data_IF_454647928286
#
_entry.id   IF_454647928286
#
_cell.length_a   1.000
_cell.length_b   1.000
_cell.length_c   1.000
_cell.angle_alpha   90.00
_cell.angle_beta   90.00
_cell.angle_gamma   90.00
#
_symmetry.space_group_name_H-M   'P 1'
#
loop_
_entity.id
_entity.type
_entity.pdbx_description
1 polymer ?
#
# COMPACT_ATOMS: atom_id res chain seq x y z
N UNK A 1 -0.96 -5.01 -1.84
CA UNK A 1 -1.24 -3.67 -1.41
C UNK A 1 -2.31 -3.68 -0.66
N UNK A 2 -2.91 -2.43 0.62
CA UNK A 2 -3.13 -2.37 1.12
C UNK A 2 -2.80 -2.88 2.02
N UNK A 3 -1.35 -2.51 2.15
CA UNK A 3 -0.43 -3.08 3.54
C UNK A 3 -0.51 -4.23 4.54
N UNK A 4 -1.19 -4.97 3.43
CA UNK A 4 -1.75 -6.44 4.10
C UNK A 4 -0.42 -7.39 5.69
N UNK A 5 -0.85 -7.16 6.64
CA UNK A 5 -0.23 -8.12 7.49
C UNK A 5 -0.67 -8.92 7.57
N UNK A 6 0.83 -10.40 7.11
CA UNK A 6 0.07 -11.91 7.71
C UNK A 6 1.32 -12.12 8.81
N UNK A 7 0.73 -13.12 9.35
CA UNK A 7 1.74 -13.66 10.67
C UNK A 7 1.40 -15.77 9.99
N UNK A 8 2.93 -15.86 10.58
CA UNK A 8 2.75 -17.83 10.44
C UNK A 8 3.38 -17.79 11.77
N UNK A 9 3.26 -18.84 12.60
CA UNK A 9 3.56 -19.28 13.44
C UNK A 9 3.83 -20.57 13.48
N UNK A 10 5.23 -20.98 14.03
CA UNK A 10 5.15 -22.84 13.85
C UNK A 10 5.66 -22.29 15.29
N UNK A 11 5.07 -23.95 15.34
CA UNK A 11 4.55 -24.49 17.41
C UNK A 11 5.61 -25.84 16.91
N UNK A 12 6.49 -25.88 18.49
CA UNK A 12 6.40 -27.50 18.67
C UNK A 12 5.48 -28.17 19.42
N UNK A 13 5.57 -29.42 19.68
CA UNK A 13 4.31 -30.25 19.35
C UNK A 13 4.29 -30.77 21.10
N UNK A 14 5.57 -30.31 21.75
CA UNK A 14 6.47 -30.47 22.92
C UNK A 14 5.36 -29.43 23.53
N UNK A 15 4.55 -29.43 24.50
CA UNK A 15 4.01 -27.93 25.49
C UNK A 15 4.84 -27.86 26.50
N UNK A 16 5.71 -28.63 26.76
CA UNK A 16 6.30 -28.51 27.95
C UNK A 16 7.76 -27.36 28.09
N UNK A 17 7.85 -27.29 26.05
CA UNK A 17 9.13 -27.04 26.10
C UNK A 17 9.21 -25.38 25.68
N UNK A 18 9.42 -24.58 26.38
CA UNK A 18 9.54 -23.27 25.87
C UNK A 18 10.48 -22.92 25.18
N UNK A 19 11.49 -23.15 25.31
CA UNK A 19 12.60 -22.34 24.73
C UNK A 19 13.06 -23.54 23.45
N UNK A 20 12.82 -22.43 21.78
CA UNK A 20 12.91 -23.04 20.88
C UNK A 20 14.37 -22.49 20.14
N UNK A 21 15.19 -21.80 20.60
CA UNK A 21 16.36 -20.79 20.11
C UNK A 21 17.41 -21.47 19.18
N UNK A 22 17.34 -22.97 19.83
CA UNK A 22 18.50 -23.75 18.84
C UNK A 22 17.82 -24.08 17.65
N UNK A 23 16.72 -24.40 17.68
CA UNK A 23 15.81 -24.83 16.12
C UNK A 23 15.64 -23.26 15.43
N UNK A 24 15.42 -22.43 16.11
CA UNK A 24 15.37 -21.61 15.53
C UNK A 24 16.88 -20.74 14.93
N UNK A 25 17.73 -21.20 15.56
CA UNK A 25 19.19 -20.94 14.68
C UNK A 25 19.35 -21.50 13.44
N UNK A 26 19.21 -22.62 13.89
CA UNK A 26 19.26 -23.99 12.85
C UNK A 26 18.35 -23.96 11.63
N UNK A 27 17.27 -23.64 11.29
CA UNK A 27 15.95 -23.45 10.81
C UNK A 27 15.34 -22.70 10.45
N UNK A 28 16.03 -21.39 10.85
CA UNK A 28 15.08 -19.98 10.74
C UNK A 28 14.50 -19.66 9.44
N UNK A 29 15.82 -19.47 8.88
CA UNK A 29 15.90 -18.94 7.50
C UNK A 29 15.36 -20.03 6.55
N UNK A 30 15.41 -21.12 6.87
CA UNK A 30 14.05 -21.82 5.67
C UNK A 30 12.74 -21.70 6.53
N UNK A 31 12.72 -21.69 7.52
CA UNK A 31 11.22 -21.46 7.92
C UNK A 31 10.80 -19.84 7.70
N UNK A 32 11.54 -18.91 7.80
CA UNK A 32 11.06 -17.48 6.71
C UNK A 32 11.12 -17.34 5.57
N UNK A 33 11.70 -18.13 4.98
CA UNK A 33 11.27 -18.54 3.19
C UNK A 33 10.19 -19.00 3.41
N UNK A 34 9.69 -20.51 3.83
CA UNK A 34 8.26 -20.82 3.87
C UNK A 34 7.42 -19.96 4.40
N UNK A 35 7.51 -19.18 5.15
CA UNK A 35 6.45 -18.34 5.71
C UNK A 35 6.43 -17.37 4.93
N UNK A 36 6.98 -16.89 4.23
CA UNK A 36 7.10 -15.37 3.06
C UNK A 36 6.46 -16.48 1.91
N UNK A 37 6.54 -17.43 1.51
CA UNK A 37 6.13 -18.02 0.27
C UNK A 37 4.55 -18.04 0.54
N UNK A 38 4.12 -19.27 1.82
CA UNK A 38 2.82 -19.22 2.26
C UNK A 38 2.22 -17.78 2.22
N UNK A 39 2.64 -16.70 3.07
CA UNK A 39 1.39 -15.71 3.12
C UNK A 39 1.22 -14.98 2.16
N UNK A 40 2.60 -14.70 0.78
CA UNK A 40 2.30 -14.39 -0.56
C UNK A 40 1.31 -15.10 -1.29
N UNK A 41 1.37 -16.18 -1.35
CA UNK A 41 0.86 -17.21 -2.11
C UNK A 41 -0.79 -17.40 -1.63
N UNK A 42 -0.98 -17.28 -0.06
CA UNK A 42 -2.08 -17.19 0.58
C UNK A 42 -2.92 -15.85 0.22
N UNK A 43 -2.25 -14.81 0.42
CA UNK A 43 -3.18 -13.58 -0.16
C UNK A 43 -3.43 -13.94 -1.43
N UNK A 44 -2.56 -14.08 -2.30
CA UNK A 44 -2.45 -14.13 -3.76
C UNK A 44 -3.72 -14.73 -4.02
N UNK A 45 -3.92 -15.99 -3.39
CA UNK A 45 -5.17 -17.20 -3.62
C UNK A 45 -6.75 -16.64 -3.32
N UNK A 46 -6.59 -16.08 -1.55
CA UNK A 46 -7.88 -15.49 -1.32
C UNK A 46 -8.08 -13.98 -2.12
N UNK A 47 -7.73 -13.49 -2.70
CA UNK A 47 -7.85 -12.49 -3.48
C UNK A 47 -9.24 -12.43 -4.19
N UNK A 48 -10.72 -12.27 -3.63
CA UNK A 48 -11.74 -12.92 -4.40
C UNK A 48 -12.46 -11.78 -4.66
N UNK A 49 -12.22 -10.39 -4.36
CA UNK A 49 -12.07 -9.37 -5.02
C UNK A 49 -11.33 -8.38 -5.57
N UNK A 50 -11.51 -8.17 -6.69
CA UNK A 50 -10.49 -6.87 -7.15
C UNK A 50 -11.37 -5.97 -6.65
N UNK A 51 -10.66 -5.05 -5.51
CA UNK A 51 -11.19 -4.15 -4.69
C UNK A 51 -11.00 -2.79 -4.97
N UNK A 52 -10.75 -2.58 -6.58
CA UNK A 52 -10.52 -1.66 -7.53
C UNK A 52 -10.72 -1.79 -8.60
N UNK A 53 -12.03 -0.84 -9.14
CA UNK A 53 -12.46 -1.55 -11.15
C UNK A 53 -11.15 -1.42 -11.85
N UNK A 54 -11.24 -2.45 -12.68
CA UNK A 54 -9.50 -2.75 -13.80
C UNK A 54 -9.03 -1.65 -14.28
N UNK A 55 -9.38 -0.29 -14.65
CA UNK A 55 -9.28 0.77 -14.72
C UNK A 55 -8.69 1.97 -13.53
N UNK A 56 -8.16 1.51 -12.25
CA UNK A 56 -7.61 2.21 -11.24
C UNK A 56 -5.97 2.67 -11.67
N UNK A 57 -5.34 2.75 -12.80
CA UNK A 57 -4.06 3.34 -13.01
C UNK A 57 -4.28 4.85 -13.01
N UNK A 58 -3.65 5.33 -12.01
CA UNK A 58 -3.14 6.73 -11.92
C UNK A 58 -2.07 7.04 -12.86
N UNK A 59 -2.43 8.39 -13.53
CA UNK A 59 -1.49 9.25 -14.24
C UNK A 59 -0.12 9.31 -13.92
N UNK A 60 0.87 9.46 -14.13
CA UNK A 60 1.88 10.07 -13.49
C UNK A 60 1.42 11.84 -12.96
N UNK A 61 0.77 12.62 -13.44
CA UNK A 61 0.75 13.78 -13.10
C UNK A 61 -0.68 13.69 -11.88
N UNK A 62 -1.64 12.84 -11.82
CA UNK A 62 -2.62 12.39 -10.50
C UNK A 62 -1.54 11.74 -9.13
N UNK A 63 -0.79 11.09 -9.64
CA UNK A 63 0.22 10.63 -8.31
C UNK A 63 1.16 11.62 -7.62
N UNK A 64 1.79 12.88 -8.77
CA UNK A 64 2.59 13.85 -8.47
C UNK A 64 1.67 14.49 -7.57
N UNK A 65 0.28 15.11 -7.68
CA UNK A 65 -0.56 16.48 -7.47
C UNK A 65 -0.76 15.39 -5.95
N UNK A 66 -1.09 14.16 -6.02
CA UNK A 66 -1.35 13.68 -4.82
C UNK A 66 -0.05 13.28 -3.68
N UNK A 67 1.06 13.31 -4.31
CA UNK A 67 2.42 13.18 -3.46
C UNK A 67 2.69 14.60 -2.56
N UNK A 68 2.57 15.19 -3.32
CA UNK A 68 2.35 17.16 -2.46
C UNK A 68 1.28 17.40 -1.69
N UNK A 69 0.13 16.40 -2.15
CA UNK A 69 -1.28 16.77 -1.14
C UNK A 69 -0.95 15.98 -0.06
N UNK A 70 -0.35 14.60 0.06
CA UNK A 70 -0.49 13.36 1.12
C UNK A 70 0.71 14.29 2.06
N UNK A 71 1.66 15.49 1.31
CA UNK A 71 2.55 16.31 2.72
C UNK A 71 1.82 17.35 3.04
N UNK A 72 0.58 17.65 2.83
CA UNK A 72 -0.06 18.86 3.46
C UNK A 72 -0.27 20.10 2.84
N UNK A 73 0.20 20.32 1.49
CA UNK A 73 0.40 21.04 -0.04
C UNK A 73 -1.51 21.45 -0.21
N UNK A 74 -2.05 22.72 0.07
CA UNK A 74 -3.36 23.05 -1.00
C UNK A 74 -2.50 22.63 -2.34
N UNK A 75 -3.96 22.58 -3.14
CA UNK A 75 -4.03 22.84 -3.88
C UNK A 75 -3.17 24.19 -5.15
N UNK A 76 -3.29 25.34 -4.38
CA UNK A 76 -2.83 26.62 -4.55
C UNK A 76 -1.45 26.26 -4.38
N UNK A 77 -0.86 25.72 -3.47
CA UNK A 77 1.04 25.70 -3.23
C UNK A 77 1.27 24.47 -4.59
N UNK A 78 0.54 23.37 -4.61
CA UNK A 78 0.77 22.50 -5.94
C UNK A 78 0.82 23.30 -6.97
N UNK A 79 -0.22 24.08 -6.92
CA UNK A 79 0.34 24.62 -8.53
C UNK A 79 0.90 25.89 -8.83
N UNK A 80 1.40 25.65 -7.60
CA UNK A 80 2.75 26.71 -7.88
C UNK A 80 4.15 26.28 -8.27
N UNK A 81 4.21 24.70 -7.29
CA UNK A 81 5.53 24.19 -7.46
C UNK A 81 5.12 23.12 -8.84
N UNK A 82 3.69 23.04 -9.37
CA UNK A 82 4.32 22.10 -10.84
C UNK A 82 3.69 23.02 -11.70
N UNK A 83 4.23 24.28 -11.41
CA UNK A 83 3.81 25.46 -12.50
C UNK A 83 2.90 25.25 -13.73
N UNK A 84 1.16 24.95 -12.64
CA UNK A 84 -0.08 24.65 -13.46
C UNK A 84 -0.73 25.73 -12.66
N UNK A 85 -2.05 25.47 -13.34
CA UNK A 85 -3.50 26.27 -13.06
C UNK A 85 -4.17 25.71 -12.06
N UNK A 86 -4.74 26.08 -10.77
CA UNK A 86 -5.83 25.85 -9.27
C UNK A 86 -6.52 24.97 -10.19
N UNK A 87 -6.87 25.20 -11.16
CA UNK A 87 -8.61 24.19 -11.64
C UNK A 87 -7.44 23.31 -12.41
N UNK A 88 -6.33 23.11 -12.88
CA UNK A 88 -5.60 21.79 -13.43
C UNK A 88 -5.13 20.49 -12.21
N UNK A 89 -5.14 21.18 -11.12
CA UNK A 89 -4.33 20.43 -10.26
C UNK A 89 -5.66 19.94 -9.14
N UNK A 90 -6.44 20.83 -8.97
CA UNK A 90 -7.95 20.28 -8.57
C UNK A 90 -8.33 19.16 -9.51
N UNK A 91 -8.59 19.28 -10.99
CA UNK A 91 -8.81 18.26 -12.33
C UNK A 91 -8.17 16.95 -11.68
N UNK A 92 -6.60 16.77 -12.03
CA UNK A 92 -5.81 15.81 -11.73
C UNK A 92 -6.22 15.05 -10.28
N UNK A 93 -6.38 15.70 -8.80
CA UNK A 93 -7.00 14.88 -8.10
C UNK A 93 -8.23 14.49 -7.83
N UNK A 94 -9.02 15.12 -8.18
CA UNK A 94 -10.67 14.52 -8.81
C UNK A 94 -10.39 13.45 -9.21
N UNK A 95 -10.02 13.82 -10.47
CA UNK A 95 -9.83 12.17 -11.47
C UNK A 95 -9.34 10.95 -11.01
N UNK A 96 -8.39 11.36 -10.26
CA UNK A 96 -7.16 9.88 -8.96
C UNK A 96 -8.61 10.20 -7.89
N UNK A 97 -9.37 10.84 -7.36
CA UNK A 97 -10.56 10.30 -6.50
C UNK A 97 -11.33 9.36 -7.22
N UNK A 98 -12.18 10.07 -8.44
CA UNK A 98 -13.05 9.04 -9.00
C UNK A 98 -12.58 7.62 -9.84
N UNK A 99 -11.10 7.83 -9.94
CA UNK A 99 -10.49 6.44 -10.69
C UNK A 99 -10.45 5.27 -9.09
N UNK A 100 -10.29 5.99 -8.05
CA UNK A 100 -10.23 5.06 -6.58
C UNK A 100 -11.51 5.07 -6.19
N UNK A 101 -12.45 5.93 -6.48
CA UNK A 101 -13.71 5.28 -5.69
C UNK A 101 -13.94 6.42 -4.62
N UNK A 102 -13.44 7.36 -4.51
CA UNK A 102 -12.79 7.81 -3.18
C UNK A 102 -14.21 9.67 -2.92
N UNK A 103 -14.54 9.22 -2.14
CA UNK A 103 -15.48 10.54 -2.19
C UNK A 103 -14.75 12.08 -1.49
N UNK A 104 -13.65 11.83 -1.19
CA UNK A 104 -12.61 13.27 -0.80
C UNK A 104 -11.03 12.83 -0.96
N UNK A 105 -10.38 14.37 -1.04
CA UNK A 105 -9.32 14.54 -1.17
C UNK A 105 -8.47 13.34 -0.39
N UNK A 106 -9.10 14.12 1.35
CA UNK A 106 -8.18 12.71 2.07
C UNK A 106 -8.57 11.49 1.96
N UNK A 107 -9.42 10.60 1.25
CA UNK A 107 -9.76 9.08 1.08
C UNK A 107 -8.85 8.75 0.02
N UNK A 108 -8.84 10.23 -0.74
CA UNK A 108 -8.27 9.83 -2.22
C UNK A 108 -6.53 9.46 -1.71
N UNK A 109 -6.27 9.95 -1.21
CA UNK A 109 -4.57 10.02 -0.68
C UNK A 109 -4.72 8.86 0.28
N UNK A 110 -5.71 8.27 0.81
CA UNK A 110 -5.87 7.48 1.24
C UNK A 110 -5.16 6.10 0.64
N UNK A 111 -6.28 5.74 -0.15
CA UNK A 111 -6.45 4.44 -1.35
C UNK A 111 -4.95 4.77 -1.70
N UNK A 112 -4.56 5.91 -2.29
CA UNK A 112 -3.42 5.75 -3.87
C UNK A 112 -2.58 5.59 -2.70
N UNK A 113 -2.02 5.89 -1.29
CA UNK A 113 -0.71 5.23 -0.01
C UNK A 113 -0.59 3.45 0.09
N UNK A 114 -2.18 3.54 0.10
CA UNK A 114 -2.26 1.78 0.28
C UNK A 114 -2.01 1.23 -0.91
N UNK A 115 -2.19 1.93 -1.76
CA UNK A 115 -1.87 0.89 -3.58
C UNK A 115 -0.30 1.45 -3.61
N UNK A 116 0.39 1.78 -2.62
CA UNK A 116 1.70 2.17 -2.94
C UNK A 116 1.64 3.20 -4.03
N UNK A 117 1.16 3.69 -4.62
CA UNK A 117 1.55 4.94 -5.98
C UNK A 117 1.97 6.24 -4.54
N UNK A 118 1.67 6.15 -3.29
CA UNK A 118 2.08 7.16 -2.23
C UNK A 118 3.17 6.41 -1.49
N UNK A 119 4.57 5.90 -1.81
CA UNK A 119 5.34 5.30 -1.24
C UNK A 119 6.30 5.74 -0.58
N UNK A 120 7.48 5.81 0.36
CA UNK A 120 8.65 6.71 0.83
C UNK A 120 9.59 7.08 -1.06
N UNK A 121 9.41 8.31 -1.35
CA UNK A 121 10.38 8.89 -2.52
C UNK A 121 11.77 8.62 -1.41
N UNK A 122 12.53 7.29 -1.96
CA UNK A 122 13.99 6.79 -2.08
C UNK A 122 14.55 7.43 -3.04
#
# INVERSE_FOLDING_TARGET
PFGQIGIVTFNCKDKLRDDLSAEYAEHGDFLAILAYRFVAGYCKALRTRHWLPGDTQLTKREVECLRWASIGKTDKEISLILSRSHATVRFHIQNAGEKLDAVNRSQTIFKAAQLGYLGAAA
#
